data_IF_250604099836
#
_entry.id   IF_250604099836
#
_cell.length_a   1.000
_cell.length_b   1.000
_cell.length_c   1.000
_cell.angle_alpha   90.00
_cell.angle_beta   90.00
_cell.angle_gamma   90.00
#
_symmetry.space_group_name_H-M   'P 1'
#
loop_
_entity.id
_entity.type
_entity.pdbx_description
1 polymer ?
#
# COMPACT_ATOMS: atom_id res chain seq x y z
N UNK A 1 -12.18 -9.08 -16.22
CA UNK A 1 -12.58 -7.76 -16.12
C UNK A 1 -12.98 -8.47 -14.47
N UNK A 2 -12.32 -7.51 -13.36
CA UNK A 2 -13.05 -7.55 -12.31
C UNK A 2 -13.32 -6.44 -12.03
N UNK A 3 -14.35 -6.22 -11.62
CA UNK A 3 -15.46 -4.97 -11.41
C UNK A 3 -14.76 -4.37 -10.15
N UNK A 4 -13.65 -3.03 -9.96
CA UNK A 4 -13.34 -3.03 -8.98
C UNK A 4 -14.27 -2.57 -8.39
N UNK A 5 -15.10 -2.88 -7.00
CA UNK A 5 -15.97 -2.90 -6.51
C UNK A 5 -15.56 -1.83 -5.28
N UNK A 6 -16.02 -0.04 -5.56
CA UNK A 6 -15.65 0.82 -4.93
C UNK A 6 -15.94 0.86 -3.25
N UNK A 7 -15.28 -0.13 -2.48
CA UNK A 7 -15.35 0.27 -1.19
C UNK A 7 -14.46 0.66 -0.26
N UNK A 8 -14.50 1.96 0.22
CA UNK A 8 -14.35 2.49 1.41
C UNK A 8 -12.79 3.69 1.23
N UNK A 9 -12.93 4.62 1.58
CA UNK A 9 -11.97 5.59 2.25
C UNK A 9 -12.04 4.80 3.58
N UNK A 10 -10.43 4.35 3.45
CA UNK A 10 -9.73 3.58 4.92
C UNK A 10 -9.96 5.55 6.04
N UNK A 11 -10.33 5.40 6.74
CA UNK A 11 -10.34 6.80 7.79
C UNK A 11 -10.02 6.10 9.35
N UNK A 12 -9.22 5.46 9.44
CA UNK A 12 -8.28 5.01 10.61
C UNK A 12 -8.87 3.74 11.26
N UNK A 13 -8.09 2.85 11.13
CA UNK A 13 -7.08 2.37 12.47
C UNK A 13 -5.92 2.18 11.95
N UNK A 14 -5.13 3.14 12.30
CA UNK A 14 -3.27 2.50 11.52
C UNK A 14 -2.62 2.30 12.94
N UNK A 15 -3.03 1.82 13.60
CA UNK A 15 -2.53 1.29 14.99
C UNK A 15 -0.97 0.14 14.65
N UNK A 16 -1.37 -0.87 13.15
CA UNK A 16 -0.37 -1.32 12.38
C UNK A 16 0.96 -1.26 11.90
N UNK A 17 1.75 -2.20 11.31
CA UNK A 17 2.81 -1.78 10.27
C UNK A 17 2.42 -1.43 9.17
N UNK A 18 1.42 -1.47 8.63
CA UNK A 18 0.88 -0.61 7.55
C UNK A 18 0.36 0.78 7.61
N UNK A 19 -0.14 1.25 8.65
CA UNK A 19 -0.21 2.28 8.73
C UNK A 19 0.57 3.37 8.99
N UNK A 20 1.71 2.94 9.52
CA UNK A 20 2.85 3.59 9.10
C UNK A 20 3.33 3.90 8.61
N UNK A 21 3.57 2.95 7.44
CA UNK A 21 3.91 2.44 5.79
C UNK A 21 3.00 3.87 5.36
N UNK A 22 1.62 3.82 5.37
CA UNK A 22 0.79 4.69 4.85
C UNK A 22 1.09 6.75 5.29
N UNK A 23 1.41 6.65 6.81
CA UNK A 23 1.34 7.85 7.07
C UNK A 23 3.07 8.40 6.88
N UNK A 24 3.90 7.51 6.54
CA UNK A 24 5.29 7.57 5.98
C UNK A 24 5.17 8.38 4.48
N UNK A 25 4.40 7.73 3.45
CA UNK A 25 4.28 8.22 2.11
C UNK A 25 3.06 9.56 2.18
N UNK A 26 2.10 9.42 2.84
CA UNK A 26 0.80 10.40 2.93
C UNK A 26 1.66 12.01 3.25
N UNK A 27 2.79 11.42 4.16
CA UNK A 27 3.72 12.90 4.76
C UNK A 27 4.23 13.49 3.63
N UNK A 28 5.16 12.76 2.47
CA UNK A 28 5.74 12.80 1.73
C UNK A 28 4.70 13.40 -0.30
N UNK A 29 3.86 12.10 -0.12
CA UNK A 29 2.72 12.97 -0.95
C UNK A 29 1.51 13.11 -0.55
N UNK A 30 0.88 14.68 -0.37
CA UNK A 30 -0.36 14.40 -0.02
C UNK A 30 -1.39 14.49 -1.01
N UNK A 31 -0.99 14.13 -2.07
CA UNK A 31 -2.10 14.33 -2.95
C UNK A 31 -2.66 12.82 -3.63
N UNK A 32 -2.30 11.55 -2.27
CA UNK A 32 -2.57 10.70 -2.59
C UNK A 32 -4.00 9.38 -2.62
N UNK A 33 -4.48 9.00 -3.06
CA UNK A 33 -5.72 8.28 -3.10
C UNK A 33 -4.88 7.18 -2.49
N UNK A 34 -5.44 6.51 -1.45
CA UNK A 34 -5.55 5.10 -1.19
C UNK A 34 -6.90 4.28 -1.19
N UNK A 35 -6.80 2.90 -1.15
CA UNK A 35 -7.91 2.35 -1.55
C UNK A 35 -7.35 0.88 -0.27
N UNK A 36 -8.61 0.42 0.06
CA UNK A 36 -8.36 -0.96 0.55
C UNK A 36 -8.95 -1.90 -0.28
N UNK A 37 -7.91 -2.88 -0.30
CA UNK A 37 -8.36 -3.99 -1.81
C UNK A 37 -8.90 -4.92 -1.08
N UNK A 38 -8.27 -5.76 0.22
CA UNK A 38 -9.23 -6.30 0.91
C UNK A 38 -8.29 -6.78 2.23
N UNK A 39 -8.96 -7.19 3.50
CA UNK A 39 -8.30 -7.59 4.62
C UNK A 39 -9.24 -9.30 4.70
N UNK A 40 -8.42 -10.29 4.39
CA UNK A 40 -8.72 -11.27 4.39
C UNK A 40 -7.34 -12.67 5.41
N UNK A 41 -8.02 -13.21 6.18
CA UNK A 41 -7.47 -14.16 6.55
C UNK A 41 -5.59 -13.81 6.98
N UNK A 42 -5.60 -12.69 7.78
CA UNK A 42 -4.37 -12.04 8.27
C UNK A 42 -3.34 -11.49 7.05
N UNK A 43 -3.54 -11.34 5.90
CA UNK A 43 -3.27 -10.52 4.97
C UNK A 43 -4.04 -8.79 4.40
N UNK A 44 -3.47 -7.95 4.73
CA UNK A 44 -3.92 -6.56 4.31
C UNK A 44 -3.50 -6.03 3.43
N UNK A 45 -4.29 -6.08 2.16
CA UNK A 45 -4.19 -5.47 0.83
C UNK A 45 -4.63 -4.16 0.44
N UNK A 46 -3.72 -3.52 0.17
CA UNK A 46 -3.89 -1.80 0.08
C UNK A 46 -3.07 -1.52 -1.13
N UNK A 47 -3.81 -0.43 -2.13
CA UNK A 47 -3.68 0.10 -3.21
C UNK A 47 -3.23 2.01 -3.38
N UNK A 48 -2.08 2.29 -4.02
CA UNK A 48 -1.92 3.66 -3.39
C UNK A 48 -1.75 4.23 -4.79
N UNK A 49 -2.05 5.24 -5.36
CA UNK A 49 -1.82 6.12 -6.19
C UNK A 49 -1.94 7.32 -5.99
N UNK A 50 -1.81 8.60 -7.32
CA UNK A 50 -1.59 9.63 -7.09
C UNK A 50 -3.21 10.25 -7.46
N UNK A 51 -3.45 11.09 -7.17
CA UNK A 51 -4.97 11.71 -7.68
C UNK A 51 -5.03 11.64 -9.08
N UNK A 52 -4.18 12.02 -9.81
CA UNK A 52 -4.11 12.36 -11.07
C UNK A 52 -3.80 11.41 -11.92
N UNK A 53 -2.71 10.13 -11.18
CA UNK A 53 -2.61 8.59 -12.16
C UNK A 53 -3.52 7.63 -11.85
N UNK A 54 -3.51 6.96 -13.60
CA UNK A 54 -3.99 5.78 -13.41
C UNK A 54 -3.08 4.51 -12.45
N UNK A 55 -1.74 4.73 -13.25
CA UNK A 55 -0.79 3.72 -11.82
C UNK A 55 -1.14 3.72 -10.70
N UNK A 56 -1.24 2.42 -9.75
CA UNK A 56 -1.26 2.24 -8.50
C UNK A 56 -0.07 1.32 -8.16
N UNK A 57 0.27 1.65 -7.35
CA UNK A 57 1.15 0.60 -6.41
C UNK A 57 0.52 0.03 -4.58
N UNK A 58 0.85 -1.48 -5.14
CA UNK A 58 0.20 -2.28 -3.82
C UNK A 58 0.57 -2.56 -2.79
N UNK A 59 0.36 -2.45 -1.75
CA UNK A 59 0.88 -2.64 -0.67
C UNK A 59 0.41 -4.39 -0.37
N UNK A 60 1.05 -5.01 -0.03
CA UNK A 60 0.42 -6.39 0.58
C UNK A 60 0.99 -6.38 1.89
N UNK A 61 0.28 -7.07 2.93
CA UNK A 61 1.10 -7.32 4.35
C UNK A 61 0.51 -8.87 4.86
N UNK A 62 1.59 -9.48 5.41
CA UNK A 62 1.24 -10.36 5.97
C UNK A 62 1.74 -10.19 7.78
N UNK A 63 0.67 -10.82 8.41
CA UNK A 63 1.21 -10.52 10.02
C UNK A 63 1.86 -12.11 10.49
N UNK A 64 2.02 -13.16 10.10
CA UNK A 64 2.60 -13.90 10.41
C UNK A 64 3.56 -15.12 9.48
N UNK A 65 4.78 -15.27 9.86
CA UNK A 65 6.02 -15.98 9.99
C UNK A 65 6.79 -15.90 8.33
N UNK A 66 6.58 -14.95 7.46
CA UNK A 66 7.37 -14.69 6.31
C UNK A 66 7.49 -13.12 6.09
N UNK A 67 8.22 -12.31 5.15
CA UNK A 67 9.06 -10.94 5.37
C UNK A 67 7.69 -10.56 5.44
N UNK A 68 7.42 -9.18 5.41
CA UNK A 68 6.52 -8.13 6.14
C UNK A 68 5.51 -7.63 5.55
N UNK A 69 5.91 -7.33 4.11
CA UNK A 69 5.68 -6.48 3.35
C UNK A 69 6.53 -6.74 1.80
N UNK A 70 4.90 -6.76 0.83
CA UNK A 70 5.35 -6.73 -0.44
C UNK A 70 4.74 -5.62 -1.36
N UNK A 71 5.41 -5.02 -1.81
CA UNK A 71 5.30 -3.71 -2.76
C UNK A 71 5.69 -3.75 -3.97
N UNK A 72 4.54 -3.81 -4.99
CA UNK A 72 4.48 -3.67 -6.59
C UNK A 72 3.63 -2.56 -7.18
N UNK A 73 3.93 -2.79 -8.61
CA UNK A 73 3.41 -2.48 -9.55
C UNK A 73 3.04 -3.39 -10.28
N UNK A 74 2.11 -2.62 -11.49
CA UNK A 74 1.94 -3.80 -13.01
C UNK A 74 3.06 -4.60 -13.40
N UNK A 75 4.06 -3.94 -13.03
CA UNK A 75 5.43 -5.22 -13.86
C UNK A 75 6.71 -5.33 -12.97
N UNK A 76 6.35 -4.84 -11.37
CA UNK A 76 7.29 -4.88 -10.58
C UNK A 76 7.13 -5.42 -9.12
N UNK A 77 7.81 -5.93 -8.72
CA UNK A 77 7.43 -6.30 -7.08
C UNK A 77 8.72 -6.22 -6.24
N UNK A 78 8.43 -5.82 -5.08
CA UNK A 78 9.86 -5.41 -3.90
C UNK A 78 9.13 -6.28 -2.68
N UNK A 79 9.66 -6.69 -1.91
CA UNK A 79 9.77 -7.41 -0.72
C UNK A 79 10.92 -6.88 0.21
N UNK A 80 10.31 -6.22 1.25
CA UNK A 80 10.97 -5.60 2.38
C UNK A 80 10.30 -6.25 4.22
N UNK A 81 11.39 -5.83 4.61
CA UNK A 81 10.98 -6.42 6.11
C UNK A 81 10.39 -4.91 7.31
N UNK A 82 10.40 -4.22 7.00
CA UNK A 82 9.98 -2.65 7.78
C UNK A 82 9.22 -1.99 7.06
N UNK A 83 8.69 -0.99 7.94
CA UNK A 83 7.44 -0.06 7.26
C UNK A 83 8.15 1.27 6.19
N UNK A 84 9.64 1.39 7.03
CA UNK A 84 10.33 2.45 6.70
C UNK A 84 10.73 2.11 4.69
N UNK A 85 11.25 1.09 5.16
CA UNK A 85 12.13 0.45 3.55
C UNK A 85 10.28 0.08 2.61
N UNK A 86 9.42 -0.51 2.92
CA UNK A 86 8.21 -0.49 2.67
C UNK A 86 7.85 1.27 2.36
N UNK A 87 7.61 1.91 2.92
CA UNK A 87 7.51 3.27 2.04
C UNK A 87 8.14 4.15 1.06
N UNK A 88 9.61 3.86 1.67
CA UNK A 88 10.58 4.01 0.32
C UNK A 88 10.22 3.52 -0.94
N UNK A 89 10.02 2.09 -0.57
CA UNK A 89 10.08 1.85 -2.12
C UNK A 89 8.25 1.88 -2.87
N UNK A 90 7.46 2.36 -1.66
CA UNK A 90 6.40 2.98 -2.40
C UNK A 90 6.49 3.92 -2.98
N UNK A 91 7.12 4.85 -2.59
CA UNK A 91 7.78 6.49 -2.84
C UNK A 91 8.39 6.11 -4.51
N UNK A 92 9.57 5.39 -3.99
CA UNK A 92 10.17 5.12 -5.86
C UNK A 92 9.50 4.40 -6.93
N UNK A 93 8.40 3.32 -6.71
CA UNK A 93 7.82 3.18 -7.51
C UNK A 93 6.76 4.29 -8.02
N UNK A 94 6.13 4.88 -7.24
CA UNK A 94 5.03 6.53 -7.69
C UNK A 94 6.14 7.79 -8.58
N UNK A 95 7.05 7.32 -7.84
CA UNK A 95 7.91 8.36 -8.84
C UNK A 95 8.62 8.19 -10.36
N UNK A 96 8.93 6.71 -10.62
CA UNK A 96 9.26 6.26 -11.78
C UNK A 96 8.77 5.95 -12.83
#
# INVERSE_FOLDING_TARGET
MIAGMETGFWTGDADGPVGEVLRLVSTQVPELVIRCLSSSSGRAGFSIRLEDSLEAVEIEYQAVGESPFIVSDEYSWVQVDDPAAAAEAVLGLLRA
#
